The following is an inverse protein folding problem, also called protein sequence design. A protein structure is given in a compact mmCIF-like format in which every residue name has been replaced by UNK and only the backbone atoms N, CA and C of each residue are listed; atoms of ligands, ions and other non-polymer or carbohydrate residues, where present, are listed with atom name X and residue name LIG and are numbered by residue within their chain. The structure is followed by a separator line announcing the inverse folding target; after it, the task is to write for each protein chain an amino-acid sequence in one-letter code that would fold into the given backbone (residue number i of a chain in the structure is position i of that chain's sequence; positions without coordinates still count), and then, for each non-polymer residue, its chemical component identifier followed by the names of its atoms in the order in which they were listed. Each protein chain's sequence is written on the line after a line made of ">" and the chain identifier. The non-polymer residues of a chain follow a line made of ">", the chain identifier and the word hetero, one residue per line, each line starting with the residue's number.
data_IF_248799681642
#
_entry.id   IF_248799681642
#
_cell.length_a   1.000
_cell.length_b   1.000
_cell.length_c   1.000
_cell.angle_alpha   90.00
_cell.angle_beta   90.00
_cell.angle_gamma   90.00
#
_symmetry.space_group_name_H-M   'P 1'
#
loop_
_entity.id
_entity.type
_entity.pdbx_description
1 polymer ?
#
# COMPACT_ATOMS: atom_id res chain seq x y z
N UNK A 1 -13.56 -9.74 25.53
CA UNK A 1 -14.44 -9.78 24.26
C UNK A 1 -15.62 -10.00 24.60
N UNK A 2 -16.24 -9.14 23.84
CA UNK A 2 -17.89 -9.16 24.34
C UNK A 2 -18.59 -10.10 23.69
N UNK A 3 -19.23 -11.16 24.13
CA UNK A 3 -20.37 -12.34 23.30
C UNK A 3 -21.45 -11.65 23.74
N UNK A 4 -22.63 -13.05 22.29
CA UNK A 4 -23.30 -12.44 22.44
C UNK A 4 -24.43 -14.15 23.30
N UNK A 5 -25.22 -13.46 24.16
CA UNK A 5 -25.93 -14.92 24.45
C UNK A 5 -27.51 -15.01 24.28
N UNK A 6 -27.93 -16.10 23.40
CA UNK A 6 -29.49 -16.00 23.49
C UNK A 6 -30.15 -16.53 24.41
N UNK A 7 -30.81 -15.73 25.09
CA UNK A 7 -31.68 -15.83 26.27
C UNK A 7 -32.96 -16.93 25.98
N UNK A 8 -33.11 -17.45 25.12
CA UNK A 8 -34.49 -18.42 24.87
C UNK A 8 -33.49 -19.95 24.88
N UNK A 9 -32.45 -19.93 24.74
CA UNK A 9 -31.84 -21.11 24.50
C UNK A 9 -29.98 -21.38 24.73
N UNK A 10 -29.19 -20.69 25.28
CA UNK A 10 -28.50 -20.17 25.84
C UNK A 10 -27.25 -20.26 25.13
N UNK A 11 -27.88 -20.32 23.63
CA UNK A 11 -26.05 -20.33 23.06
C UNK A 11 -25.35 -18.97 22.85
N UNK A 12 -23.80 -19.59 22.80
CA UNK A 12 -22.84 -18.21 22.88
C UNK A 12 -22.67 -17.68 21.61
N UNK A 13 -22.37 -16.38 21.25
CA UNK A 13 -22.24 -16.13 19.44
C UNK A 13 -20.97 -15.34 19.78
N UNK A 14 -20.01 -15.05 18.65
CA UNK A 14 -18.90 -14.40 18.19
C UNK A 14 -19.20 -13.12 18.18
N UNK A 15 -20.15 -13.33 17.34
CA UNK A 15 -20.40 -11.64 16.57
C UNK A 15 -22.09 -11.50 16.68
N UNK A 16 -22.74 -10.27 16.15
CA UNK A 16 -23.31 -9.61 15.52
C UNK A 16 -24.29 -10.22 14.56
N UNK A 17 -23.73 -10.70 13.46
CA UNK A 17 -23.43 -11.50 12.73
C UNK A 17 -24.22 -12.90 12.80
N UNK A 18 -23.55 -13.99 13.46
CA UNK A 18 -23.83 -14.83 14.21
C UNK A 18 -24.96 -14.77 14.86
N UNK A 19 -25.44 -14.15 15.83
CA UNK A 19 -26.89 -13.57 16.37
C UNK A 19 -27.82 -13.60 15.31
N UNK A 20 -27.69 -12.64 14.28
CA UNK A 20 -28.83 -12.62 13.29
C UNK A 20 -28.62 -13.58 12.60
N UNK A 21 -28.03 -14.29 12.03
CA UNK A 21 -28.13 -15.77 11.03
C UNK A 21 -28.88 -16.96 12.55
N UNK A 22 -28.62 -16.80 13.76
CA UNK A 22 -29.55 -17.97 14.85
C UNK A 22 -30.79 -17.75 14.28
N UNK A 23 -31.12 -15.97 14.65
CA UNK A 23 -32.38 -16.05 14.99
C UNK A 23 -33.21 -15.87 13.52
N UNK A 24 -32.83 -16.03 12.57
CA UNK A 24 -33.20 -16.26 11.18
C UNK A 24 -33.54 -18.16 11.30
N UNK A 25 -32.80 -18.42 12.40
CA UNK A 25 -33.10 -20.39 11.49
C UNK A 25 -34.02 -20.73 13.30
N UNK A 26 -34.20 -20.27 14.00
CA UNK A 26 -34.48 -20.40 15.41
C UNK A 26 -36.07 -19.43 15.89
N UNK A 27 -36.14 -18.29 15.21
CA UNK A 27 -36.78 -17.42 15.69
C UNK A 27 -36.64 -16.77 17.09
N UNK A 28 -35.62 -17.36 17.81
CA UNK A 28 -34.78 -15.84 18.63
C UNK A 28 -34.52 -14.80 18.75
N UNK A 29 -35.46 -14.41 19.60
CA UNK A 29 -34.83 -12.53 19.52
C UNK A 29 -34.33 -12.02 20.88
N UNK A 30 -34.55 -12.76 21.83
CA UNK A 30 -33.70 -12.24 22.64
C UNK A 30 -32.00 -12.78 22.99
N UNK A 31 -31.42 -11.60 22.94
CA UNK A 31 -30.25 -11.18 23.35
C UNK A 31 -29.12 -10.73 23.97
N UNK A 32 -28.43 -11.29 24.85
CA UNK A 32 -28.08 -10.54 25.79
C UNK A 32 -26.11 -10.58 25.65
N UNK A 33 -25.86 -9.50 26.07
CA UNK A 33 -24.19 -9.14 25.96
C UNK A 33 -23.66 -9.74 27.25
N UNK A 34 -22.33 -10.80 27.29
CA UNK A 34 -22.05 -11.45 28.00
C UNK A 34 -20.82 -11.85 28.09
N UNK A 35 -19.97 -11.45 28.92
CA UNK A 35 -18.33 -11.52 29.07
C UNK A 35 -18.07 -13.25 29.88
N UNK A 36 -18.85 -14.09 29.71
CA UNK A 36 -18.66 -15.40 30.25
C UNK A 36 -17.70 -15.75 28.72
N UNK A 37 -16.66 -16.56 29.38
CA UNK A 37 -15.64 -17.09 28.32
C UNK A 37 -16.25 -18.34 27.55
N UNK A 38 -16.24 -17.89 26.23
CA UNK A 38 -16.42 -18.96 25.07
C UNK A 38 -15.85 -20.05 25.52
N UNK A 39 -16.40 -21.59 25.68
CA UNK A 39 -15.87 -22.79 25.91
C UNK A 39 -15.29 -23.50 24.71
N UNK A 40 -13.79 -23.86 24.64
CA UNK A 40 -13.42 -24.88 23.38
C UNK A 40 -13.81 -26.24 23.70
N UNK A 41 -14.92 -26.88 23.87
CA UNK A 41 -14.85 -28.18 24.25
C UNK A 41 -14.86 -28.99 22.97
N UNK A 42 -13.96 -29.76 22.64
CA UNK A 42 -13.77 -30.61 21.10
C UNK A 42 -14.13 -32.00 21.42
N UNK A 43 -15.18 -32.48 20.92
CA UNK A 43 -15.47 -34.08 21.19
C UNK A 43 -14.35 -34.85 20.66
N UNK A 44 -14.43 -36.39 20.77
CA UNK A 44 -13.25 -36.78 20.84
C UNK A 44 -13.16 -37.90 19.79
N UNK A 45 -14.47 -37.84 19.65
CA UNK A 45 -14.85 -38.78 18.17
C UNK A 45 -14.92 -38.23 16.79
N UNK A 46 -15.13 -37.02 16.89
CA UNK A 46 -15.60 -35.92 15.94
C UNK A 46 -15.15 -34.79 15.72
N UNK A 47 -14.20 -34.67 16.16
CA UNK A 47 -13.26 -32.98 16.45
C UNK A 47 -14.28 -31.41 16.64
N UNK A 48 -15.57 -32.30 16.63
CA UNK A 48 -16.20 -30.74 16.25
C UNK A 48 -15.91 -30.06 17.17
N UNK A 49 -16.13 -28.44 17.63
CA UNK A 49 -15.73 -27.75 18.84
C UNK A 49 -17.37 -27.57 19.13
N UNK A 50 -17.82 -27.25 20.25
CA UNK A 50 -18.41 -26.99 21.05
C UNK A 50 -18.38 -25.91 22.07
N UNK A 51 -19.29 -24.29 22.07
CA UNK A 51 -19.32 -23.22 22.15
C UNK A 51 -19.88 -23.55 23.90
N UNK A 52 -20.23 -24.20 24.05
CA UNK A 52 -20.72 -24.21 25.85
C UNK A 52 -21.07 -25.66 26.03
N UNK A 53 -21.58 -25.95 27.34
CA UNK A 53 -21.50 -27.57 28.06
C UNK A 53 -22.90 -27.76 27.46
N UNK A 54 -23.63 -26.70 27.15
CA UNK A 54 -25.78 -27.07 26.95
C UNK A 54 -24.93 -28.12 25.56
N UNK A 55 -24.01 -27.09 24.67
CA UNK A 55 -23.79 -27.54 23.54
C UNK A 55 -23.63 -28.87 23.16
N UNK A 56 -22.18 -29.25 23.93
CA UNK A 56 -21.86 -30.24 24.31
C UNK A 56 -22.47 -31.42 24.39
N UNK A 57 -23.70 -31.08 25.41
CA UNK A 57 -24.40 -32.34 26.10
C UNK A 57 -25.42 -32.51 24.95
N UNK A 58 -25.92 -31.84 24.20
CA UNK A 58 -26.63 -31.87 22.98
C UNK A 58 -25.76 -32.68 21.79
N UNK A 59 -24.85 -32.51 21.37
CA UNK A 59 -24.08 -33.08 20.67
C UNK A 59 -24.02 -34.49 21.31
N UNK A 60 -23.54 -35.25 22.18
CA UNK A 60 -23.50 -36.17 23.07
C UNK A 60 -24.63 -37.07 22.76
N UNK A 61 -25.63 -36.55 23.00
CA UNK A 61 -27.15 -37.08 23.02
C UNK A 61 -27.74 -37.28 21.09
N UNK A 62 -27.38 -36.60 20.43
CA UNK A 62 -27.85 -36.90 19.15
C UNK A 62 -26.43 -37.09 18.02
N UNK A 63 -25.65 -37.39 18.25
CA UNK A 63 -25.00 -37.61 17.42
C UNK A 63 -24.38 -39.15 18.18
N UNK A 64 -24.84 -39.76 19.36
CA UNK A 64 -23.95 -41.08 19.82
C UNK A 64 -22.60 -41.19 20.39
N UNK A 65 -21.91 -40.17 20.34
CA UNK A 65 -20.67 -40.38 20.77
C UNK A 65 -20.70 -40.02 22.05
N UNK A 66 -19.59 -41.40 22.70
CA UNK A 66 -19.46 -41.52 23.99
C UNK A 66 -17.76 -40.94 24.53
N UNK A 67 -17.15 -40.67 23.45
CA UNK A 67 -15.29 -40.24 23.30
C UNK A 67 -15.44 -39.26 24.51
N UNK A 68 -16.40 -38.55 25.20
CA UNK A 68 -16.04 -37.30 26.10
C UNK A 68 -15.64 -36.41 25.34
N UNK A 69 -15.55 -35.03 25.57
CA UNK A 69 -15.21 -33.63 25.32
C UNK A 69 -13.83 -33.02 26.04
N UNK A 70 -12.95 -32.91 25.45
CA UNK A 70 -11.71 -32.08 25.47
C UNK A 70 -11.99 -30.75 25.50
N UNK A 71 -11.21 -29.83 26.90
CA UNK A 71 -11.89 -28.52 27.14
C UNK A 71 -10.07 -27.82 27.02
N UNK A 72 -10.20 -27.65 25.66
CA UNK A 72 -9.11 -26.43 25.20
C UNK A 72 -9.16 -25.30 25.93
N UNK A 73 -9.80 -24.44 26.31
CA UNK A 73 -10.88 -22.91 26.40
C UNK A 73 -9.21 -22.37 26.64
N UNK A 74 -8.64 -22.92 27.67
CA UNK A 74 -7.02 -21.92 28.29
C UNK A 74 -6.39 -21.98 26.63
N UNK A 75 -6.58 -23.48 26.60
CA UNK A 75 -5.32 -23.21 25.19
C UNK A 75 -5.56 -22.41 24.30
N UNK A 76 -6.91 -22.14 24.20
CA UNK A 76 -7.40 -20.98 22.39
C UNK A 76 -7.42 -19.38 23.28
N UNK A 77 -7.34 -19.42 24.05
CA UNK A 77 -7.46 -17.98 24.95
C UNK A 77 -6.13 -17.74 25.09
N UNK A 78 -5.37 -18.56 25.63
CA UNK A 78 -3.58 -17.94 25.46
C UNK A 78 -3.15 -17.99 23.98
N UNK A 79 -3.66 -18.52 23.03
CA UNK A 79 -3.35 -18.25 21.45
C UNK A 79 -4.24 -17.12 21.18
N UNK A 80 -5.36 -16.75 20.96
CA UNK A 80 -5.73 -15.72 20.81
C UNK A 80 -4.75 -14.42 21.27
N UNK A 81 -4.36 -14.36 22.59
CA UNK A 81 -3.63 -13.27 23.21
C UNK A 81 -2.53 -13.08 22.49
N UNK A 82 -1.38 -14.50 22.40
CA UNK A 82 -0.12 -14.00 21.51
C UNK A 82 -0.61 -13.30 20.14
N UNK A 83 -1.66 -14.19 19.59
CA UNK A 83 -1.82 -13.46 18.36
C UNK A 83 -1.54 -12.07 17.91
N UNK A 84 -2.65 -11.73 19.06
CA UNK A 84 -2.66 -10.19 19.40
C UNK A 84 -1.95 -9.40 19.78
N UNK A 85 -1.16 -9.88 20.69
CA UNK A 85 0.30 -9.29 21.20
C UNK A 85 1.44 -9.38 19.78
N UNK A 86 1.44 -10.15 18.79
CA UNK A 86 2.31 -10.17 17.58
C UNK A 86 1.34 -9.20 16.73
N UNK A 87 0.30 -9.25 16.97
CA UNK A 87 -0.30 -8.37 15.57
C UNK A 87 0.13 -6.97 15.89
N UNK A 88 -0.20 -6.88 17.25
CA UNK A 88 0.20 -5.74 18.16
C UNK A 88 1.95 -4.91 17.39
N UNK A 89 2.76 -5.64 17.88
CA UNK A 89 3.79 -5.54 17.99
C UNK A 89 4.95 -5.49 16.53
N UNK A 90 3.59 -6.17 15.55
CA UNK A 90 3.98 -6.36 14.07
C UNK A 90 3.54 -4.75 13.28
N UNK A 91 2.18 -4.59 13.85
CA UNK A 91 2.22 -3.07 13.69
C UNK A 91 2.62 -1.63 14.08
N UNK A 92 3.17 -1.88 15.37
CA UNK A 92 4.39 -1.31 16.13
C UNK A 92 5.67 -0.86 15.25
N UNK A 93 6.14 -2.51 14.70
CA UNK A 93 7.84 -2.28 14.35
C UNK A 93 7.09 -1.35 12.50
N UNK A 94 6.00 -1.85 11.84
CA UNK A 94 5.18 -1.45 10.35
C UNK A 94 5.72 0.47 10.88
N UNK A 95 5.03 0.47 11.69
CA UNK A 95 4.59 2.26 11.96
C UNK A 95 6.55 2.63 12.43
N UNK A 96 7.05 2.36 13.39
CA UNK A 96 8.18 2.60 13.11
C UNK A 96 9.42 2.82 12.37
N UNK A 97 9.16 1.40 11.30
CA UNK A 97 9.96 1.39 9.89
C UNK A 97 9.29 2.92 9.51
N UNK A 98 8.21 3.06 8.96
CA UNK A 98 7.70 4.13 8.27
C UNK A 98 8.68 5.58 8.99
N UNK A 99 8.60 5.55 10.22
CA UNK A 99 9.08 6.88 10.88
C UNK A 99 10.51 6.86 10.56
N UNK A 100 11.24 5.57 10.76
CA UNK A 100 12.79 5.84 10.55
C UNK A 100 13.23 5.79 9.36
N UNK A 101 12.19 5.13 8.06
CA UNK A 101 12.28 5.69 6.72
C UNK A 101 12.35 7.33 6.38
N UNK A 102 11.07 7.62 6.78
CA UNK A 102 10.71 9.45 6.40
C UNK A 102 12.25 10.50 7.12
N UNK A 103 12.78 9.66 8.40
CA UNK A 103 13.96 10.63 9.55
C UNK A 103 14.95 10.02 8.33
N UNK A 104 15.22 9.13 7.41
CA UNK A 104 16.54 8.58 7.06
C UNK A 104 16.80 8.91 5.50
N UNK A 105 15.37 9.70 5.20
CA UNK A 105 15.45 10.60 3.83
C UNK A 105 15.84 12.06 3.84
N UNK A 106 15.27 12.47 5.60
CA UNK A 106 15.70 14.02 5.58
C UNK A 106 17.10 13.92 6.25
N UNK A 107 17.40 13.02 6.86
CA UNK A 107 18.90 13.00 7.52
C UNK A 107 20.28 13.09 6.30
N UNK A 108 19.40 12.02 5.52
CA UNK A 108 20.85 11.54 4.23
C UNK A 108 20.61 12.52 3.36
N UNK A 109 19.69 14.02 3.26
CA UNK A 109 19.65 14.49 2.57
C UNK A 109 19.11 14.66 0.80
N UNK A 110 18.68 13.16 1.10
CA UNK A 110 18.29 12.46 -0.40
C UNK A 110 16.78 12.83 -0.97
N UNK A 111 17.01 14.12 -1.93
CA UNK A 111 16.43 14.93 -2.47
C UNK A 111 14.98 14.25 -2.40
N UNK A 112 13.60 15.16 -3.21
CA UNK A 112 12.81 14.52 -3.31
C UNK A 112 12.90 14.62 -4.75
N UNK A 113 11.72 14.07 -5.45
CA UNK A 113 11.94 13.96 -6.68
C UNK A 113 11.99 15.49 -7.05
N UNK A 114 11.67 16.19 -6.89
CA UNK A 114 11.42 17.64 -7.44
C UNK A 114 12.56 18.50 -6.92
N UNK A 115 13.21 17.94 -5.76
CA UNK A 115 14.75 18.40 -5.55
C UNK A 115 15.76 17.72 -5.97
N UNK A 116 15.94 16.35 -6.86
CA UNK A 116 16.87 16.13 -7.59
C UNK A 116 16.46 16.74 -8.99
N UNK A 117 15.42 17.04 -9.69
CA UNK A 117 15.26 18.06 -10.51
C UNK A 117 15.94 18.96 -10.51
N UNK A 118 15.87 19.45 -9.51
CA UNK A 118 16.65 20.59 -9.30
C UNK A 118 17.74 20.60 -9.16
N UNK A 119 18.33 20.07 -8.90
CA UNK A 119 19.57 19.59 -9.07
C UNK A 119 19.89 19.69 -10.32
N UNK A 120 19.48 18.56 -11.06
CA UNK A 120 19.78 18.27 -12.77
C UNK A 120 19.63 19.44 -13.41
N UNK A 121 18.82 20.70 -12.81
CA UNK A 121 18.54 21.54 -13.43
C UNK A 121 20.10 23.13 -13.16
N UNK A 122 20.12 22.84 -12.31
CA UNK A 122 21.46 23.39 -11.20
C UNK A 122 22.64 22.94 -12.19
N UNK A 123 22.75 21.73 -12.24
CA UNK A 123 23.71 21.11 -12.84
C UNK A 123 24.09 21.56 -14.53
N UNK A 124 22.80 21.56 -15.12
CA UNK A 124 23.45 22.29 -16.26
C UNK A 124 23.36 23.58 -16.19
N UNK A 125 23.14 24.51 -15.53
CA UNK A 125 23.32 25.84 -15.35
C UNK A 125 24.98 25.79 -15.07
N UNK A 126 25.27 24.77 -14.70
CA UNK A 126 26.75 25.42 -13.76
C UNK A 126 27.21 24.82 -14.68
N UNK A 127 27.17 23.91 -15.60
CA UNK A 127 28.29 23.16 -16.75
C UNK A 127 28.26 24.42 -17.50
N UNK A 128 27.13 25.15 -17.91
CA UNK A 128 27.26 26.22 -19.05
C UNK A 128 27.14 27.51 -18.65
N UNK A 129 27.93 28.06 -17.59
CA UNK A 129 27.70 29.76 -16.76
C UNK A 129 27.75 30.37 -17.84
N UNK A 130 28.72 30.02 -19.04
CA UNK A 130 28.89 31.32 -19.77
C UNK A 130 27.96 31.18 -21.12
N UNK A 131 27.46 30.17 -21.22
CA UNK A 131 26.14 30.05 -22.21
C UNK A 131 24.65 29.83 -21.74
N UNK A 132 24.41 30.80 -21.50
CA UNK A 132 22.87 31.35 -20.55
C UNK A 132 21.71 31.12 -21.30
N UNK A 133 22.39 31.41 -23.23
CA UNK A 133 21.28 30.82 -24.25
C UNK A 133 20.96 29.63 -24.26
N UNK A 134 22.04 28.47 -24.23
CA UNK A 134 22.18 27.09 -23.92
C UNK A 134 21.20 26.48 -23.25
N UNK A 135 21.61 27.24 -21.73
CA UNK A 135 20.45 26.89 -20.25
C UNK A 135 19.20 27.06 -20.80
N UNK A 136 19.23 27.93 -21.54
CA UNK A 136 17.19 28.61 -21.48
C UNK A 136 16.86 27.61 -22.64
N UNK A 137 17.21 27.44 -23.75
CA UNK A 137 17.42 26.36 -25.03
C UNK A 137 16.84 25.27 -24.28
N UNK A 138 17.85 24.76 -23.50
CA UNK A 138 17.42 23.20 -22.97
C UNK A 138 16.42 23.15 -22.09
N UNK A 139 16.03 24.13 -21.24
CA UNK A 139 15.18 24.16 -20.17
C UNK A 139 13.66 24.16 -21.36
N UNK A 140 13.75 25.33 -22.28
CA UNK A 140 12.66 25.44 -23.26
C UNK A 140 12.15 24.35 -23.42
N UNK A 141 13.07 22.76 -23.97
CA UNK A 141 13.24 21.55 -24.45
C UNK A 141 12.39 21.23 -23.68
N UNK A 142 12.95 20.65 -22.59
CA UNK A 142 12.12 19.79 -21.46
C UNK A 142 11.34 20.22 -20.92
N UNK A 143 10.97 21.48 -20.68
CA UNK A 143 9.52 21.88 -20.67
C UNK A 143 8.25 21.59 -21.71
N UNK A 144 8.82 21.35 -22.75
CA UNK A 144 8.18 21.10 -23.69
C UNK A 144 7.22 19.18 -23.72
N UNK A 145 8.49 18.96 -23.51
CA UNK A 145 8.31 17.38 -22.84
C UNK A 145 7.31 17.18 -22.14
N UNK A 146 7.78 17.68 -20.96
CA UNK A 146 6.91 17.84 -19.69
C UNK A 146 5.09 18.28 -20.03
N UNK A 147 5.27 19.57 -20.70
CA UNK A 147 3.59 19.97 -21.39
C UNK A 147 2.97 19.31 -22.19
N UNK A 148 3.45 18.32 -22.68
CA UNK A 148 2.56 17.91 -24.00
C UNK A 148 2.51 16.75 -23.51
N UNK A 149 3.50 15.93 -22.24
CA UNK A 149 2.78 14.48 -21.48
C UNK A 149 1.61 15.12 -21.05
N UNK A 150 1.67 15.92 -20.41
CA UNK A 150 0.43 16.60 -19.55
C UNK A 150 -0.20 17.08 -20.33
N UNK A 151 -0.83 17.62 -21.15
CA UNK A 151 -2.05 18.21 -22.01
C UNK A 151 -2.11 16.75 -22.66
N UNK A 152 -1.48 15.98 -23.19
CA UNK A 152 -1.69 14.67 -24.04
C UNK A 152 -1.33 13.65 -23.53
N UNK A 153 -2.05 12.92 -22.17
CA UNK A 153 -1.39 11.85 -21.86
C UNK A 153 -1.50 10.79 -22.23
N UNK A 154 -2.71 10.28 -23.08
CA UNK A 154 -2.94 9.08 -24.23
C UNK A 154 -2.17 9.50 -25.31
N UNK A 155 -1.52 10.39 -25.81
CA UNK A 155 -0.76 10.41 -27.15
C UNK A 155 0.44 9.86 -26.77
N UNK A 156 0.55 8.36 -27.47
CA UNK A 156 1.68 8.12 -27.32
C UNK A 156 2.98 8.92 -28.04
N UNK A 157 3.28 9.55 -29.13
CA UNK A 157 3.63 10.40 -29.89
C UNK A 157 4.47 11.09 -29.19
N UNK A 158 3.93 12.07 -27.93
CA UNK A 158 4.59 12.53 -26.81
C UNK A 158 5.20 11.91 -25.76
N UNK A 159 4.77 10.26 -25.61
CA UNK A 159 5.63 9.86 -24.16
C UNK A 159 7.07 9.37 -25.31
N UNK A 160 6.86 9.22 -26.32
CA UNK A 160 7.89 9.04 -27.06
C UNK A 160 9.50 9.87 -27.61
N UNK A 161 10.18 9.76 -27.49
CA UNK A 161 11.51 10.53 -27.74
C UNK A 161 12.75 9.71 -28.03
N UNK A 162 12.96 10.18 -29.36
CA UNK A 162 14.22 9.69 -29.92
C UNK A 162 16.15 10.67 -29.63
N UNK A 163 16.16 9.37 -28.92
CA UNK A 163 17.79 9.57 -28.14
C UNK A 163 18.45 10.43 -29.68
N UNK A 164 18.19 9.85 -30.73
CA UNK A 164 19.32 10.21 -31.78
C UNK A 164 19.12 11.14 -32.72
N UNK A 165 17.72 12.03 -32.20
CA UNK A 165 17.42 13.18 -33.28
C UNK A 165 18.39 14.95 -32.21
N UNK A 166 19.02 15.02 -33.61
CA UNK A 166 20.39 16.15 -33.69
C UNK A 166 19.71 17.19 -33.07
N UNK A 167 18.61 17.80 -33.17
CA UNK A 167 18.02 18.84 -32.16
C UNK A 167 17.55 18.37 -30.69
N UNK A 168 17.43 17.29 -29.93
CA UNK A 168 17.11 16.45 -29.05
C UNK A 168 18.71 16.98 -28.55
N UNK A 169 19.83 16.16 -28.70
CA UNK A 169 21.12 15.42 -28.73
C UNK A 169 21.71 17.27 -27.78
N UNK A 170 22.04 17.98 -29.06
CA UNK A 170 22.12 19.65 -28.95
C UNK A 170 21.72 20.46 -27.47
N UNK A 171 20.25 19.77 -27.22
CA UNK A 171 19.57 20.82 -26.54
C UNK A 171 19.45 20.20 -25.03
N UNK A 172 19.29 19.06 -25.03
CA UNK A 172 19.23 18.21 -23.78
C UNK A 172 20.11 17.13 -23.50
N UNK A 173 20.05 16.27 -24.77
CA UNK A 173 20.20 14.70 -24.79
C UNK A 173 22.39 14.73 -24.52
N UNK A 174 22.95 15.83 -25.01
CA UNK A 174 24.58 16.16 -24.71
C UNK A 174 24.62 16.49 -23.23
N UNK A 175 23.56 17.12 -22.81
CA UNK A 175 23.79 17.89 -21.26
C UNK A 175 23.71 17.04 -20.13
N UNK A 176 25.01 17.24 -18.90
CA UNK A 176 24.86 16.57 -18.03
C UNK A 176 23.85 16.85 -16.59
N UNK A 177 22.46 15.85 -16.63
CA UNK A 177 21.99 16.14 -16.03
C UNK A 177 20.37 16.72 -17.12
N UNK A 178 20.79 16.23 -18.38
CA UNK A 178 19.49 16.49 -19.29
C UNK A 178 18.22 15.10 -19.39
N UNK A 179 19.35 13.86 -19.80
CA UNK A 179 18.71 12.90 -19.58
C UNK A 179 18.12 12.34 -18.16
N UNK A 180 18.47 12.77 -17.07
CA UNK A 180 18.74 12.33 -15.79
C UNK A 180 16.71 12.98 -15.51
N UNK A 181 17.24 14.33 -15.76
CA UNK A 181 15.68 14.90 -15.46
C UNK A 181 14.31 14.22 -15.90
N UNK A 182 14.33 14.10 -17.31
CA UNK A 182 13.48 13.28 -17.81
C UNK A 182 13.50 12.17 -16.96
N UNK A 183 14.07 11.02 -16.83
CA UNK A 183 14.32 10.04 -16.00
C UNK A 183 13.30 10.07 -15.09
N UNK A 184 13.97 11.25 -14.16
CA UNK A 184 13.07 11.55 -12.84
C UNK A 184 11.65 12.06 -13.11
N UNK A 185 11.39 12.86 -14.25
CA UNK A 185 9.78 12.39 -14.63
C UNK A 185 8.90 11.55 -14.92
N UNK A 186 9.95 10.27 -15.34
CA UNK A 186 9.16 8.68 -15.47
C UNK A 186 9.57 8.04 -17.25
N UNK A 187 10.30 9.18 -17.68
CA UNK A 187 11.00 8.54 -19.17
C UNK A 187 12.00 7.68 -18.74
N UNK A 188 12.08 6.12 -19.55
CA UNK A 188 12.93 5.17 -18.99
C UNK A 188 14.01 4.71 -20.73
N UNK A 189 15.04 4.73 -20.81
CA UNK A 189 15.53 4.11 -21.82
C UNK A 189 15.18 2.45 -22.55
N UNK A 190 14.67 2.58 -23.42
CA UNK A 190 14.41 1.39 -24.26
C UNK A 190 15.27 0.26 -24.54
N UNK A 191 14.69 -0.88 -24.36
CA UNK A 191 16.13 -1.63 -24.34
C UNK A 191 17.19 -1.76 -25.64
N UNK A 192 17.11 -0.88 -26.24
CA UNK A 192 18.46 -0.75 -27.16
C UNK A 192 19.08 0.85 -26.75
N UNK A 193 18.35 1.82 -25.96
CA UNK A 193 18.89 2.76 -25.50
C UNK A 193 18.45 4.16 -26.88
N UNK A 194 17.81 3.79 -27.81
CA UNK A 194 17.25 4.71 -28.75
C UNK A 194 16.01 5.79 -28.70
N UNK A 195 15.31 5.37 -27.61
CA UNK A 195 14.26 5.94 -27.61
C UNK A 195 14.35 6.03 -25.86
N UNK A 196 13.71 6.88 -25.15
CA UNK A 196 13.07 7.39 -24.28
C UNK A 196 12.06 7.14 -24.34
N UNK A 197 11.24 6.21 -23.47
CA UNK A 197 9.39 6.14 -23.37
C UNK A 197 9.01 6.11 -22.32
N UNK A 198 7.76 6.86 -21.98
CA UNK A 198 6.80 6.92 -20.64
C UNK A 198 5.61 6.11 -20.84
N UNK A 199 5.80 5.08 -19.75
CA UNK A 199 4.88 4.67 -20.02
C UNK A 199 3.50 4.68 -19.57
N UNK A 200 2.51 4.08 -19.42
CA UNK A 200 1.17 4.79 -19.32
C UNK A 200 0.97 4.94 -18.07
N UNK A 201 1.45 3.62 -17.58
CA UNK A 201 1.33 3.80 -16.05
C UNK A 201 2.16 4.81 -15.14
N UNK A 202 3.62 4.97 -15.87
CA UNK A 202 4.19 6.24 -15.26
C UNK A 202 4.06 7.98 -15.34
N UNK A 203 2.79 7.81 -16.05
CA UNK A 203 2.09 9.27 -15.76
C UNK A 203 1.63 9.93 -15.01
N UNK A 204 2.73 10.12 -13.90
CA UNK A 204 2.11 10.62 -12.66
C UNK A 204 1.97 11.91 -12.61
N UNK A 205 1.10 12.78 -12.77
CA UNK A 205 1.03 14.14 -13.02
C UNK A 205 1.05 15.20 -11.75
N UNK A 206 1.65 14.28 -10.49
CA UNK A 206 2.59 15.29 -9.53
C UNK A 206 3.60 15.36 -9.94
N UNK A 207 4.08 14.39 -10.49
CA UNK A 207 5.45 14.27 -11.04
C UNK A 207 6.22 15.78 -12.09
N UNK A 208 4.68 15.56 -12.99
CA UNK A 208 5.00 16.71 -14.19
C UNK A 208 4.85 17.83 -13.72
N UNK A 209 4.06 18.36 -12.22
CA UNK A 209 3.48 19.36 -11.91
C UNK A 209 4.76 19.90 -11.23
N UNK A 210 5.32 19.01 -10.71
CA UNK A 210 6.49 19.36 -10.39
C UNK A 210 7.92 19.85 -10.95
N UNK A 211 7.68 18.78 -12.26
CA UNK A 211 8.42 19.29 -13.09
C UNK A 211 8.53 20.58 -13.52
N UNK A 212 7.26 20.60 -14.11
CA UNK A 212 6.95 22.20 -14.64
C UNK A 212 7.15 23.47 -13.35
N UNK A 213 7.05 23.48 -12.77
CA UNK A 213 7.64 24.16 -11.62
C UNK A 213 8.63 24.51 -11.47
N UNK A 214 10.02 23.11 -11.31
CA UNK A 214 11.15 23.55 -11.15
C UNK A 214 11.23 24.13 -12.43
N UNK A 215 11.25 23.94 -13.68
CA UNK A 215 11.77 24.38 -14.70
C UNK A 215 11.20 26.26 -14.78
N UNK A 216 9.81 26.78 -14.27
CA UNK A 216 9.60 27.76 -14.25
C UNK A 216 10.59 28.93 -13.70
N UNK A 217 10.81 27.90 -12.30
CA UNK A 217 11.76 28.97 -11.33
C UNK A 217 13.17 28.95 -11.43
N UNK A 218 13.40 28.32 -12.93
CA UNK A 218 15.14 28.10 -13.28
C UNK A 218 15.37 29.45 -13.75
N UNK A 219 15.54 30.69 -12.63
CA UNK A 219 16.34 31.84 -13.22
C UNK A 219 17.42 31.99 -13.19
#
# INVERSE_FOLDING_TARGET
>A
MVLLQCGDCGVLLKSPEEAQYHGKNTCHTNYLETDEPMCYLVCNDCNKICSCRTESHFHEKRSGHTGGFQDKTAEVVEQKRRAREEYNCQKGRQYLQMILQARRRQLLRMPSKAGQMKECLETIKQNHKDDEAKVKAACSVLRRFVENVRRYPDEEKFRKIRISNAAFQEKVGSLLGGIEFLELCGFEKTEGGEFLYMPREKVYMEVLNSAEWELRNIE
#
